data_IF_706612026768
#
_entry.id   IF_706612026768
#
_cell.length_a   1.000
_cell.length_b   1.000
_cell.length_c   1.000
_cell.angle_alpha   90.00
_cell.angle_beta   90.00
_cell.angle_gamma   90.00
#
_symmetry.space_group_name_H-M   'P 1'
#
loop_
_entity.id
_entity.type
_entity.pdbx_description
1 polymer ?
#
# COMPACT_ATOMS: atom_id res chain seq x y z
N UNK A 1 -8.79 -13.07 -12.82
CA UNK A 1 -8.48 -11.26 -12.84
C UNK A 1 -8.30 -11.51 -11.12
N UNK A 2 -7.20 -10.68 -11.48
CA UNK A 2 -6.35 -10.58 -9.70
C UNK A 2 -7.23 -9.01 -9.33
N UNK A 3 -7.46 -8.39 -10.09
CA UNK A 3 -7.69 -6.87 -9.51
C UNK A 3 -9.17 -6.88 -9.36
N UNK A 4 -9.83 -7.60 -9.59
CA UNK A 4 -11.49 -7.22 -9.88
C UNK A 4 -11.99 -7.55 -8.24
N UNK A 5 -11.40 -8.51 -7.90
CA UNK A 5 -11.75 -8.99 -6.36
C UNK A 5 -10.98 -8.08 -5.13
N UNK A 6 -10.09 -7.19 -5.82
CA UNK A 6 -9.61 -6.20 -4.60
C UNK A 6 -8.91 -4.92 -5.41
N UNK A 7 -10.25 -4.45 -5.36
CA UNK A 7 -10.74 -2.97 -6.18
C UNK A 7 -9.05 -1.67 -5.33
N UNK A 8 -8.68 -1.89 -4.14
CA UNK A 8 -7.96 -0.93 -3.46
C UNK A 8 -6.96 -1.22 -4.09
N UNK A 9 -6.09 -2.30 -4.84
CA UNK A 9 -5.10 -2.49 -5.25
C UNK A 9 -4.81 -1.23 -6.34
N UNK A 10 -5.42 -1.05 -7.11
CA UNK A 10 -5.85 0.22 -7.83
C UNK A 10 -4.96 1.43 -7.19
N UNK A 11 -5.96 1.55 -6.32
CA UNK A 11 -5.72 2.77 -5.39
C UNK A 11 -3.97 2.39 -4.75
N UNK A 12 -3.73 1.68 -3.95
CA UNK A 12 -2.55 1.68 -3.50
C UNK A 12 -1.89 1.59 -4.79
N UNK A 13 -1.46 1.13 -5.91
CA UNK A 13 -0.40 1.33 -7.16
C UNK A 13 -0.39 3.19 -7.31
N UNK A 14 -2.13 3.53 -7.51
CA UNK A 14 -1.54 5.17 -7.71
C UNK A 14 -0.82 6.04 -6.52
N UNK A 15 -0.97 5.58 -5.22
CA UNK A 15 -0.08 6.00 -4.40
C UNK A 15 1.16 5.67 -4.23
N UNK A 16 1.10 4.54 -4.25
CA UNK A 16 2.97 3.75 -4.15
C UNK A 16 3.92 4.99 -5.64
N UNK A 17 2.96 4.90 -6.55
CA UNK A 17 3.50 5.73 -7.45
C UNK A 17 3.95 7.07 -7.09
N UNK A 18 2.69 7.68 -6.54
CA UNK A 18 3.10 9.32 -5.54
C UNK A 18 3.86 8.95 -4.75
N UNK A 19 4.21 7.98 -3.88
CA UNK A 19 5.09 7.95 -3.01
C UNK A 19 6.91 8.08 -3.81
N UNK A 20 6.85 7.34 -4.67
CA UNK A 20 7.49 7.27 -5.35
C UNK A 20 8.42 8.66 -6.07
N UNK A 21 7.30 9.01 -6.28
CA UNK A 21 7.44 11.02 -6.71
C UNK A 21 7.81 11.78 -5.84
N UNK A 22 7.34 11.50 -4.94
CA UNK A 22 7.49 12.72 -3.39
C UNK A 22 7.06 12.04 -1.95
N UNK A 23 7.50 11.35 -1.44
CA UNK A 23 6.94 10.79 -0.34
C UNK A 23 6.61 11.71 0.45
N UNK A 24 4.95 11.34 1.26
CA UNK A 24 4.49 12.54 2.10
C UNK A 24 3.68 11.65 3.34
N UNK A 25 3.49 12.30 4.55
CA UNK A 25 2.59 11.83 5.79
C UNK A 25 1.13 11.50 4.80
N UNK A 26 0.59 12.03 3.82
CA UNK A 26 -0.31 12.53 3.95
C UNK A 26 -0.90 11.21 2.97
N UNK A 27 0.13 10.82 1.66
CA UNK A 27 0.17 9.68 1.11
C UNK A 27 0.46 8.60 2.14
N UNK A 28 0.93 8.16 2.80
CA UNK A 28 1.21 7.23 3.91
C UNK A 28 -0.24 7.19 4.21
N UNK A 29 -1.07 7.95 4.86
CA UNK A 29 -2.10 8.07 5.90
C UNK A 29 -3.36 7.51 5.24
N UNK A 30 -3.29 7.87 3.67
CA UNK A 30 -3.91 7.71 2.62
C UNK A 30 -3.96 5.97 2.43
N UNK A 31 -2.68 5.51 2.39
CA UNK A 31 -2.04 4.30 1.92
C UNK A 31 -3.08 3.09 3.19
N UNK A 32 -2.74 3.57 4.74
CA UNK A 32 -2.86 3.17 5.78
C UNK A 32 -4.84 2.90 5.81
N UNK A 33 -5.48 3.72 4.90
CA UNK A 33 -6.70 3.88 5.25
C UNK A 33 -6.98 2.89 4.10
N UNK A 34 -6.02 3.11 2.77
CA UNK A 34 -6.96 1.98 1.90
C UNK A 34 -6.20 0.73 2.26
N UNK A 35 -5.59 0.57 2.91
CA UNK A 35 -5.01 -1.10 3.03
C UNK A 35 -5.59 -1.54 4.34
N UNK A 36 -6.01 -0.93 5.35
CA UNK A 36 -6.65 -1.28 6.93
C UNK A 36 -5.05 -1.29 7.48
N UNK A 37 -4.19 -0.45 7.41
CA UNK A 37 -3.33 -0.23 8.43
C UNK A 37 -1.54 -1.34 7.82
N UNK A 38 -1.97 -1.73 6.62
CA UNK A 38 -1.73 -2.79 5.77
C UNK A 38 -1.95 -4.11 5.98
N UNK A 39 -3.16 -4.50 5.99
CA UNK A 39 -3.50 -5.87 6.62
C UNK A 39 -3.67 -6.24 5.06
N UNK A 40 -2.69 -7.71 5.07
CA UNK A 40 -2.92 -8.70 3.90
C UNK A 40 -4.06 -9.26 3.78
N UNK A 41 -5.20 -9.15 2.33
CA UNK A 41 -5.89 -10.46 2.31
C UNK A 41 -5.84 -11.77 2.46
N UNK A 42 -6.09 -12.57 2.91
CA UNK A 42 -5.97 -14.04 3.15
C UNK A 42 -5.73 -14.19 1.05
N UNK A 43 -6.35 -13.88 0.36
CA UNK A 43 -6.19 -14.47 -1.37
C UNK A 43 -5.53 -13.74 -1.75
N UNK A 44 -4.47 -13.21 -1.46
CA UNK A 44 -3.90 -12.14 -2.37
C UNK A 44 -2.53 -12.92 -2.87
N UNK A 45 -1.87 -13.03 -3.83
CA UNK A 45 -0.47 -13.66 -4.50
C UNK A 45 0.44 -12.83 -3.32
N UNK A 46 1.37 -13.62 -3.23
CA UNK A 46 2.78 -13.60 -2.52
C UNK A 46 3.25 -11.68 -2.83
N UNK A 47 3.31 -11.60 -3.91
CA UNK A 47 3.80 -9.96 -4.85
C UNK A 47 3.32 -9.20 -3.93
N UNK A 48 1.46 -9.10 -3.58
CA UNK A 48 0.91 -8.39 -3.09
C UNK A 48 1.35 -8.07 -1.78
N UNK A 49 1.39 -9.18 -0.97
CA UNK A 49 2.02 -9.34 0.44
C UNK A 49 3.31 -8.68 0.67
N UNK A 50 4.28 -9.00 -0.08
CA UNK A 50 5.56 -8.28 -0.48
C UNK A 50 5.70 -6.70 -0.58
N UNK A 51 4.42 -6.31 -1.48
CA UNK A 51 4.39 -4.97 -1.27
C UNK A 51 3.98 -4.37 -0.30
N UNK A 52 3.03 -4.69 0.44
CA UNK A 52 2.09 -3.93 1.88
C UNK A 52 3.21 -4.49 2.64
N UNK A 53 4.32 -5.06 3.22
CA UNK A 53 5.58 -5.28 3.53
C UNK A 53 6.34 -4.11 3.32
N UNK A 54 6.10 -3.56 2.32
CA UNK A 54 7.67 -2.40 2.08
C UNK A 54 6.90 -1.27 2.28
N UNK A 55 5.55 -1.23 2.11
CA UNK A 55 4.68 0.19 2.57
C UNK A 55 5.21 0.20 3.44
N UNK A 56 4.69 -0.22 4.32
CA UNK A 56 4.75 -0.99 6.11
C UNK A 56 6.20 -0.20 6.11
N UNK A 57 7.18 -0.78 6.08
CA UNK A 57 8.45 -0.66 6.48
C UNK A 57 8.53 1.28 6.03
N UNK A 58 8.05 1.62 4.53
CA UNK A 58 8.32 2.75 4.66
C UNK A 58 7.59 3.70 5.05
N UNK A 59 6.57 3.53 5.71
CA UNK A 59 5.47 4.10 6.29
C UNK A 59 6.73 4.37 7.69
N UNK A 60 6.74 3.21 8.47
CA UNK A 60 7.62 3.54 9.78
C UNK A 60 9.01 4.20 9.69
N UNK A 61 9.52 3.50 8.28
CA UNK A 61 10.91 5.02 8.50
C UNK A 61 10.50 6.59 8.46
N UNK A 62 9.74 6.65 7.87
CA UNK A 62 8.71 7.98 7.25
C UNK A 62 8.38 8.94 8.57
N UNK A 63 7.83 7.86 9.55
CA UNK A 63 7.39 8.35 10.57
C UNK A 63 8.66 8.97 11.71
N UNK A 64 9.49 8.34 11.41
CA UNK A 64 10.94 8.76 12.34
C UNK A 64 11.58 10.18 11.88
#
# INVERSE_FOLDING_TARGET
>A
MHGEHHPELHRVAALYAQLKAAPSAEVFAQLRQTTGDYTVPADVCPTVEKTYALLRSLDEAFAR
#
